data_IF_941634528841
#
_entry.id   IF_941634528841
#
_cell.length_a   1.000
_cell.length_b   1.000
_cell.length_c   1.000
_cell.angle_alpha   90.00
_cell.angle_beta   90.00
_cell.angle_gamma   90.00
#
_symmetry.space_group_name_H-M   'P 1'
#
loop_
_entity.id
_entity.type
_entity.pdbx_description
1 polymer ?
#
# COMPACT_ATOMS: atom_id res chain seq x y z
N UNK A 1 0.27 6.22 13.00
CA UNK A 1 1.18 6.54 13.07
C UNK A 1 1.99 5.04 13.17
N UNK A 2 1.51 4.76 14.23
CA UNK A 2 2.07 3.30 15.15
C UNK A 2 2.36 2.13 14.22
N UNK A 3 1.26 1.91 13.51
CA UNK A 3 0.73 0.57 12.80
C UNK A 3 2.12 1.12 11.77
N UNK A 4 1.35 2.00 10.75
CA UNK A 4 2.75 1.69 9.91
C UNK A 4 4.45 1.29 10.20
N UNK A 5 4.66 2.16 11.50
CA UNK A 5 6.33 1.74 11.79
C UNK A 5 5.99 0.27 12.34
N UNK A 6 5.17 -0.59 12.85
CA UNK A 6 5.04 -1.85 12.69
C UNK A 6 5.51 -2.26 11.53
N UNK A 7 4.60 -2.25 10.54
CA UNK A 7 5.47 -2.89 9.16
C UNK A 7 6.41 -2.52 9.00
N UNK A 8 7.13 -1.16 9.31
CA UNK A 8 8.57 -1.43 8.65
C UNK A 8 9.23 -2.14 9.87
N UNK A 9 9.18 -2.31 11.01
CA UNK A 9 10.08 -2.63 12.12
C UNK A 9 9.93 -4.29 11.51
N UNK A 10 8.54 -4.85 11.05
CA UNK A 10 8.42 -5.99 10.94
C UNK A 10 9.38 -6.29 9.48
N UNK A 11 9.40 -5.40 8.64
CA UNK A 11 9.82 -5.45 7.43
C UNK A 11 11.64 -5.40 7.29
N UNK A 12 12.00 -4.11 8.14
CA UNK A 12 13.33 -4.88 8.49
C UNK A 12 13.87 -5.66 9.35
N UNK A 13 13.31 -6.49 9.90
CA UNK A 13 13.63 -7.74 10.89
C UNK A 13 13.89 -8.53 9.50
N UNK A 14 13.04 -8.35 8.64
CA UNK A 14 12.80 -9.76 7.93
C UNK A 14 14.45 -9.07 6.75
N UNK A 15 14.24 -8.20 6.58
CA UNK A 15 16.03 -7.88 5.42
C UNK A 15 16.95 -8.03 6.38
N UNK A 16 17.16 -7.35 7.70
CA UNK A 16 18.45 -7.83 8.14
C UNK A 16 18.56 -9.21 8.74
N UNK A 17 17.53 -10.48 8.05
CA UNK A 17 17.78 -12.05 8.96
C UNK A 17 17.69 -12.65 7.74
N UNK A 18 17.23 -12.49 6.00
CA UNK A 18 16.79 -12.92 5.25
C UNK A 18 18.12 -13.53 4.40
N UNK A 19 19.02 -12.84 4.37
CA UNK A 19 20.16 -13.38 3.95
C UNK A 19 21.17 -13.95 4.45
N UNK A 20 20.98 -14.43 6.30
CA UNK A 20 21.00 -15.41 7.12
C UNK A 20 20.70 -16.78 6.99
N UNK A 21 19.47 -16.76 6.26
CA UNK A 21 18.60 -18.23 6.31
C UNK A 21 19.45 -18.75 4.90
N UNK A 22 19.54 -19.86 4.88
CA UNK A 22 19.99 -20.93 3.91
C UNK A 22 18.50 -21.48 3.36
N UNK A 23 18.14 -20.38 2.26
CA UNK A 23 16.94 -21.01 1.52
C UNK A 23 17.22 -21.28 0.32
N UNK A 24 17.49 -22.77 0.12
CA UNK A 24 17.90 -23.45 -1.39
C UNK A 24 17.02 -23.18 -2.80
N UNK A 25 15.71 -22.13 -2.18
CA UNK A 25 14.99 -21.68 -3.40
C UNK A 25 15.40 -19.97 -3.58
N UNK A 26 16.10 -19.55 -5.11
CA UNK A 26 16.81 -17.97 -4.68
C UNK A 26 15.69 -17.49 -5.08
N UNK A 27 14.45 -18.17 -5.83
CA UNK A 27 13.17 -17.02 -6.30
C UNK A 27 12.34 -16.59 -4.88
N UNK A 28 12.56 -17.92 -4.05
CA UNK A 28 11.78 -17.68 -2.85
C UNK A 28 12.43 -16.44 -2.00
N UNK A 29 14.27 -16.49 -1.70
CA UNK A 29 14.79 -16.11 -0.97
C UNK A 29 14.24 -14.49 -1.53
N UNK A 30 14.46 -14.01 -2.87
CA UNK A 30 14.37 -12.45 -3.44
C UNK A 30 12.86 -12.23 -3.36
N UNK A 31 11.81 -13.02 -4.17
CA UNK A 31 10.53 -12.86 -3.45
C UNK A 31 10.32 -12.15 -2.02
N UNK A 32 10.60 -12.82 -0.96
CA UNK A 32 10.53 -11.94 0.64
C UNK A 32 11.26 -11.01 0.90
N UNK A 33 12.57 -10.83 0.30
CA UNK A 33 13.01 -9.47 0.21
C UNK A 33 12.21 -8.46 -0.53
N UNK A 34 12.00 -8.87 -1.45
CA UNK A 34 11.07 -8.12 -2.60
C UNK A 34 9.92 -7.74 -1.67
N UNK A 35 9.36 -7.94 -1.41
CA UNK A 35 8.06 -8.03 -0.50
C UNK A 35 8.51 -6.93 0.99
N UNK A 36 9.24 -7.33 1.28
CA UNK A 36 9.73 -6.63 2.73
C UNK A 36 10.54 -5.23 2.66
N UNK A 37 10.36 -4.73 1.32
CA UNK A 37 11.00 -3.88 0.78
C UNK A 37 9.72 -3.12 -0.07
N UNK A 38 8.93 -3.73 -0.42
CA UNK A 38 7.68 -3.05 -0.86
C UNK A 38 6.84 -2.61 0.30
N UNK A 39 6.78 -3.54 1.48
CA UNK A 39 6.05 -3.15 2.54
C UNK A 39 6.60 -1.99 3.62
N UNK A 40 8.23 -1.81 3.08
CA UNK A 40 8.67 -0.68 3.85
C UNK A 40 8.52 0.98 3.00
N UNK A 41 8.83 0.80 1.83
CA UNK A 41 8.46 1.93 1.10
C UNK A 41 6.84 2.58 0.97
N UNK A 42 5.75 1.34 1.36
CA UNK A 42 4.19 1.30 1.09
C UNK A 42 4.13 2.53 2.34
N UNK A 43 4.57 1.56 3.43
CA UNK A 43 4.42 2.30 5.06
C UNK A 43 4.87 4.17 5.16
N UNK A 44 6.54 4.10 4.69
CA UNK A 44 6.78 5.18 4.33
C UNK A 44 6.47 6.45 3.71
N UNK A 45 5.54 5.83 2.55
CA UNK A 45 4.80 6.65 1.50
C UNK A 45 3.57 6.81 2.12
N UNK A 46 3.12 6.64 2.97
CA UNK A 46 1.82 6.55 3.93
C UNK A 46 2.21 7.30 4.70
N UNK A 47 2.99 7.37 5.60
CA UNK A 47 3.53 8.02 6.77
C UNK A 47 3.72 9.44 6.42
N UNK A 48 4.89 10.01 5.19
CA UNK A 48 5.35 10.97 4.90
C UNK A 48 3.90 11.82 4.29
N UNK A 49 2.89 11.13 3.52
CA UNK A 49 2.06 12.00 3.02
C UNK A 49 0.57 12.44 3.92
N UNK A 50 0.86 11.42 5.57
CA UNK A 50 0.03 11.75 6.05
C UNK A 50 0.47 12.78 7.20
N UNK A 51 2.12 12.98 7.64
CA UNK A 51 2.51 13.53 8.92
C UNK A 51 3.74 14.73 8.37
N UNK A 52 3.71 14.66 6.78
CA UNK A 52 4.64 15.51 6.43
C UNK A 52 3.68 16.65 5.18
N UNK A 53 4.59 17.77 4.47
CA UNK A 53 3.62 18.66 3.33
C UNK A 53 4.38 17.76 2.34
N UNK A 54 3.24 17.77 1.70
CA UNK A 54 3.23 17.68 0.04
C UNK A 54 4.63 17.80 -0.41
N UNK A 55 4.75 16.79 -1.40
CA UNK A 55 6.13 16.90 -2.13
C UNK A 55 4.98 17.81 -3.58
N UNK A 56 6.43 19.07 -3.21
CA UNK A 56 5.95 20.32 -4.72
C UNK A 56 7.59 19.85 -5.84
N UNK A 57 7.06 19.17 -6.81
CA UNK A 57 7.61 19.18 -8.31
C UNK A 57 8.37 20.17 -8.61
N UNK A 58 8.40 21.48 -8.35
CA UNK A 58 9.40 22.59 -8.25
C UNK A 58 10.37 22.51 -7.62
N UNK A 59 10.28 22.35 -6.16
CA UNK A 59 10.85 22.68 -5.23
C UNK A 59 11.86 22.29 -4.24
N UNK A 60 12.48 21.96 -3.48
CA UNK A 60 14.03 21.47 -3.30
C UNK A 60 13.41 20.15 -2.35
N UNK A 61 12.32 20.14 -1.65
CA UNK A 61 11.21 19.36 -0.54
C UNK A 61 12.50 19.21 0.82
N UNK A 62 13.09 20.15 0.95
CA UNK A 62 13.91 20.08 2.44
C UNK A 62 12.91 20.35 3.27
N UNK A 63 11.54 20.41 3.65
CA UNK A 63 11.07 20.59 4.85
C UNK A 63 10.53 19.00 5.41
N UNK A 64 10.41 19.43 6.57
CA UNK A 64 10.89 17.96 7.72
C UNK A 64 9.92 16.84 6.79
N UNK A 65 10.23 15.67 6.61
CA UNK A 65 9.33 14.78 6.29
C UNK A 65 9.26 13.80 7.47
N UNK A 66 9.49 12.69 7.56
CA UNK A 66 9.21 11.43 8.67
C UNK A 66 10.82 10.94 8.79
N UNK A 67 11.10 10.27 10.35
CA UNK A 67 11.73 9.19 10.47
C UNK A 67 11.93 7.89 9.17
N UNK A 68 12.97 7.69 8.32
CA UNK A 68 13.25 7.04 7.14
C UNK A 68 13.68 5.60 7.57
N UNK A 69 13.27 4.76 8.66
CA UNK A 69 13.98 3.70 9.39
C UNK A 69 14.49 2.60 8.07
N UNK A 70 15.44 2.33 8.19
CA UNK A 70 16.47 1.40 7.44
C UNK A 70 16.65 -0.14 8.01
N UNK A 71 16.56 0.16 9.61
CA UNK A 71 16.81 -0.94 10.37
C UNK A 71 15.84 -0.96 11.56
N UNK A 72 16.06 -1.95 12.24
CA UNK A 72 15.11 -2.94 12.75
C UNK A 72 15.59 -2.16 14.54
N UNK A 73 15.72 -0.86 15.09
CA UNK A 73 16.22 -1.15 16.02
C UNK A 73 15.05 0.35 16.74
N UNK A 74 15.18 0.52 18.31
CA UNK A 74 14.39 1.39 18.94
C UNK A 74 15.14 2.75 19.55
N UNK A 75 15.88 3.13 18.40
CA UNK A 75 16.82 4.16 19.09
C UNK A 75 16.32 5.34 18.72
N UNK A 76 16.59 6.30 18.83
CA UNK A 76 15.76 8.12 18.36
C UNK A 76 16.40 7.97 17.26
N UNK A 77 15.30 8.84 16.19
CA UNK A 77 15.99 9.14 15.07
C UNK A 77 15.67 10.63 14.80
N UNK A 78 16.14 11.43 14.41
CA UNK A 78 15.85 12.63 13.24
C UNK A 78 14.74 12.12 12.17
N UNK A 79 14.17 12.92 11.97
CA UNK A 79 13.02 13.42 10.85
C UNK A 79 14.14 13.64 9.51
N UNK A 80 14.05 13.21 8.39
CA UNK A 80 14.40 12.93 7.08
C UNK A 80 13.76 14.24 6.18
N UNK A 81 14.50 14.67 5.16
CA UNK A 81 13.68 16.03 4.67
C UNK A 81 12.35 14.99 3.76
N UNK A 82 11.58 15.86 3.17
CA UNK A 82 10.33 15.08 2.45
C UNK A 82 11.17 14.88 0.93
N UNK A 83 12.52 15.20 0.55
CA UNK A 83 12.80 14.68 -0.61
C UNK A 83 13.72 13.35 -0.18
N UNK A 84 14.37 13.60 0.63
CA UNK A 84 14.77 12.31 1.25
C UNK A 84 13.78 11.23 1.29
N UNK A 85 12.94 11.12 1.75
CA UNK A 85 12.04 10.17 1.86
C UNK A 85 11.19 9.75 0.90
N UNK A 86 11.21 10.45 -0.21
CA UNK A 86 10.71 9.70 -1.68
C UNK A 86 11.71 9.49 -2.54
N UNK A 87 12.98 10.04 -2.08
CA UNK A 87 14.30 9.27 -2.35
C UNK A 87 14.28 7.49 -2.19
N UNK A 88 14.06 7.31 -0.82
CA UNK A 88 14.75 6.33 -0.04
C UNK A 88 13.38 5.34 -0.94
N UNK A 89 11.83 5.96 -0.44
CA UNK A 89 10.72 4.97 -0.95
C UNK A 89 11.11 4.50 -2.67
N UNK A 90 11.43 5.37 -3.22
CA UNK A 90 11.94 5.11 -5.12
C UNK A 90 13.21 4.10 -5.09
N UNK A 91 14.28 4.06 -4.33
CA UNK A 91 14.94 3.43 -4.13
C UNK A 91 14.47 2.19 -3.46
N UNK A 92 13.69 1.66 -2.54
CA UNK A 92 13.31 0.83 -1.74
C UNK A 92 12.41 -0.08 -3.28
N UNK A 93 11.80 0.37 -3.87
CA UNK A 93 10.76 0.20 -4.86
C UNK A 93 11.36 -0.50 -6.27
N UNK A 94 12.75 0.77 -5.96
CA UNK A 94 13.40 -0.02 -8.06
C UNK A 94 14.26 -1.73 -7.33
N UNK A 95 14.70 -1.74 -6.09
CA UNK A 95 15.19 -2.91 -5.57
C UNK A 95 14.22 -3.86 -5.59
N UNK A 96 13.01 -3.82 -4.78
CA UNK A 96 11.89 -4.69 -4.93
C UNK A 96 11.73 -5.49 -6.08
N UNK A 97 11.21 -4.47 -7.66
CA UNK A 97 11.20 -4.48 -8.93
C UNK A 97 11.75 -5.96 -9.41
N UNK A 98 13.74 -5.35 -8.88
CA UNK A 98 14.30 -6.31 -9.70
C UNK A 98 14.44 -7.83 -9.07
N UNK A 99 13.96 -7.75 -7.77
CA UNK A 99 14.11 -8.95 -6.76
C UNK A 99 12.75 -9.63 -6.98
N UNK A 100 11.66 -8.97 -7.83
CA UNK A 100 10.03 -9.57 -7.95
C UNK A 100 10.47 -10.36 -9.30
N UNK A 101 10.91 -10.05 -10.19
CA UNK A 101 10.70 -10.43 -11.50
C UNK A 101 10.62 -11.70 -11.63
N UNK A 102 10.98 -12.40 -11.24
CA UNK A 102 11.48 -13.72 -11.35
C UNK A 102 10.05 -14.69 -9.73
N UNK A 103 9.35 -13.70 -8.79
CA UNK A 103 9.30 -14.41 -7.89
C UNK A 103 7.15 -14.19 -8.56
N UNK A 104 6.70 -15.57 -7.88
CA UNK A 104 4.88 -15.28 -8.08
C UNK A 104 4.77 -15.48 -6.69
N UNK A 105 3.89 -14.77 -6.36
CA UNK A 105 3.42 -14.60 -5.05
C UNK A 105 2.20 -15.92 -5.26
N UNK A 106 2.22 -16.31 -3.45
CA UNK A 106 1.24 -17.33 -3.75
C UNK A 106 -0.35 -17.02 -3.64
N UNK A 107 -0.57 -15.75 -2.71
CA UNK A 107 -1.62 -15.39 -2.94
C UNK A 107 -1.57 -13.38 -3.25
N UNK A 108 -3.09 -13.31 -3.33
CA UNK A 108 -3.61 -11.90 -3.27
C UNK A 108 -3.21 -10.68 -2.29
N UNK A 109 -2.81 -11.35 -0.78
CA UNK A 109 -2.32 -10.75 0.42
C UNK A 109 -1.04 -10.23 0.05
N UNK A 110 0.22 -11.32 -0.42
CA UNK A 110 1.61 -10.91 -1.14
C UNK A 110 1.83 -9.53 -2.18
N UNK A 111 2.77 -8.89 -1.73
CA UNK A 111 3.35 -8.28 -3.27
C UNK A 111 3.75 -8.71 -4.07
N UNK A 112 3.23 -8.72 -5.23
CA UNK A 112 3.80 -8.94 -6.53
C UNK A 112 4.36 -8.16 -7.58
N UNK A 113 5.23 -8.32 -8.26
CA UNK A 113 5.57 -7.25 -9.76
C UNK A 113 4.62 -6.29 -9.85
N UNK A 114 3.27 -6.59 -10.33
CA UNK A 114 2.68 -6.11 -10.84
C UNK A 114 2.31 -4.99 -9.56
N UNK A 115 2.08 -5.21 -8.51
CA UNK A 115 1.74 -4.46 -7.26
C UNK A 115 2.94 -3.53 -6.90
N UNK A 116 4.08 -3.62 -6.88
CA UNK A 116 5.57 -3.16 -6.85
C UNK A 116 5.47 -2.13 -8.14
N UNK A 117 4.90 -2.28 -9.31
CA UNK A 117 5.19 -1.57 -10.52
C UNK A 117 3.80 -0.20 -10.59
N UNK A 118 2.54 -0.58 -9.63
CA UNK A 118 1.33 -0.25 -9.62
C UNK A 118 2.03 1.01 -8.12
N UNK A 119 2.37 0.35 -7.34
CA UNK A 119 2.89 1.53 -6.34
C UNK A 119 3.94 2.27 -6.42
N UNK A 120 4.98 1.92 -7.66
CA UNK A 120 6.10 3.10 -7.92
C UNK A 120 5.18 4.36 -9.03
N UNK A 121 4.42 3.78 -9.66
CA UNK A 121 3.40 4.87 -10.25
C UNK A 121 2.66 5.81 -9.57
N UNK A 122 2.13 5.21 -8.28
CA UNK A 122 1.14 6.00 -7.47
C UNK A 122 2.56 6.89 -6.80
N UNK A 123 3.16 6.68 -6.36
CA UNK A 123 4.82 7.50 -5.67
C UNK A 123 5.26 8.23 -6.73
N UNK A 124 5.54 8.16 -8.03
CA UNK A 124 5.51 9.20 -9.23
C UNK A 124 4.72 9.96 -9.12
N UNK A 125 3.54 9.24 -9.44
CA UNK A 125 2.34 10.45 -9.23
C UNK A 125 1.93 11.77 -8.43
N UNK A 126 2.77 10.85 -7.29
CA UNK A 126 2.53 12.09 -6.09
C UNK A 126 3.54 13.16 -6.23
N UNK A 127 4.52 12.84 -6.85
CA UNK A 127 6.17 13.70 -7.16
C UNK A 127 5.83 14.39 -8.10
N UNK A 128 4.20 14.37 -9.11
CA UNK A 128 3.89 14.95 -10.46
C UNK A 128 5.00 14.37 -11.28
N UNK A 129 5.63 13.28 -11.10
CA UNK A 129 6.28 12.95 -12.35
C UNK A 129 5.55 12.13 -12.79
N UNK A 130 4.36 12.69 -13.96
CA UNK A 130 3.79 12.06 -14.82
C UNK A 130 4.01 11.08 -16.05
N UNK A 131 5.18 11.65 -16.38
CA UNK A 131 5.50 10.13 -17.92
C UNK A 131 6.19 9.59 -17.59
N UNK A 132 6.88 9.06 -15.68
CA UNK A 132 7.49 8.15 -15.72
C UNK A 132 6.22 7.05 -14.90
N UNK A 133 5.28 7.95 -14.12
CA UNK A 133 4.07 7.25 -13.29
C UNK A 133 3.19 6.55 -14.57
N UNK A 134 2.92 7.23 -15.38
CA UNK A 134 2.14 6.55 -16.90
C UNK A 134 2.71 5.16 -17.13
N UNK A 135 4.62 5.38 -17.33
CA UNK A 135 5.01 3.89 -17.83
C UNK A 135 5.22 3.25 -17.07
N UNK A 136 5.38 3.03 -15.29
CA UNK A 136 4.96 2.22 -14.26
C UNK A 136 3.44 1.33 -14.29
N UNK A 137 2.44 2.61 -14.22
CA UNK A 137 1.16 2.09 -14.58
C UNK A 137 1.01 1.32 -15.77
N UNK A 138 1.20 1.41 -17.09
CA UNK A 138 1.38 0.48 -17.86
C UNK A 138 2.33 -0.82 -17.86
N UNK A 139 2.75 -0.84 -16.93
CA UNK A 139 4.15 -1.91 -16.73
C UNK A 139 3.50 -2.74 -15.85
N UNK A 140 2.82 -2.07 -14.59
CA UNK A 140 1.45 -2.68 -13.58
C UNK A 140 0.28 -3.59 -14.36
N UNK A 141 -0.40 -2.89 -15.14
CA UNK A 141 -1.48 -3.36 -16.08
C UNK A 141 -1.08 -4.42 -16.88
N UNK A 142 0.18 -4.42 -17.98
CA UNK A 142 0.00 -5.46 -18.64
C UNK A 142 1.15 -6.74 -18.02
N UNK A 143 1.63 -6.27 -17.02
CA UNK A 143 1.72 -7.42 -15.87
C UNK A 143 0.69 -7.95 -15.62
N UNK A 144 -0.41 -7.40 -14.68
CA UNK A 144 -1.50 -7.68 -14.28
C UNK A 144 -2.55 -8.58 -15.03
N UNK A 145 -2.56 -8.02 -16.64
CA UNK A 145 -3.15 -9.06 -17.82
C UNK A 145 -2.03 -9.93 -17.97
N UNK A 146 -1.10 -10.08 -18.03
CA UNK A 146 -0.47 -11.45 -17.68
C UNK A 146 -0.48 -12.54 -16.98
N UNK A 147 -0.98 -12.24 -15.96
CA UNK A 147 -0.82 -13.24 -14.98
C UNK A 147 -2.40 -13.43 -14.64
N UNK A 148 -3.17 -12.77 -15.78
CA UNK A 148 -4.80 -13.47 -15.90
C UNK A 148 -5.74 -12.25 -15.15
N UNK A 149 -4.83 -11.44 -14.47
CA UNK A 149 -6.29 -9.98 -13.87
C UNK A 149 -7.20 -9.42 -15.42
N UNK A 150 -8.37 -8.95 -14.91
CA UNK A 150 -9.14 -8.63 -15.15
C UNK A 150 -9.78 -7.62 -15.04
N UNK A 151 -10.47 -6.82 -15.88
CA UNK A 151 -11.52 -5.41 -15.34
C UNK A 151 -12.84 -6.35 -14.70
N UNK A 152 -13.79 -6.11 -13.55
CA UNK A 152 -14.60 -6.53 -13.53
C UNK A 152 -15.64 -5.91 -14.49
N UNK A 153 -16.54 -6.96 -14.79
CA UNK A 153 -18.07 -6.35 -15.87
C UNK A 153 -18.83 -5.81 -15.09
N UNK A 154 -19.90 -5.25 -15.61
CA UNK A 154 -21.12 -4.19 -14.67
C UNK A 154 -21.71 -5.43 -14.04
N UNK A 155 -21.75 -6.80 -13.56
CA UNK A 155 -22.20 -8.03 -13.44
C UNK A 155 -21.73 -8.05 -11.98
N UNK A 156 -20.22 -8.68 -12.01
CA UNK A 156 -19.55 -8.71 -11.31
C UNK A 156 -18.80 -7.52 -10.34
N UNK A 157 -19.31 -6.19 -10.91
CA UNK A 157 -18.70 -5.48 -10.16
C UNK A 157 -20.08 -4.85 -8.74
N UNK A 158 -20.85 -5.37 -8.85
CA UNK A 158 -22.53 -5.40 -8.20
C UNK A 158 -21.84 -6.64 -7.31
N UNK A 159 -21.97 -7.83 -7.65
CA UNK A 159 -21.35 -8.68 -6.43
C UNK A 159 -19.72 -9.13 -6.37
N UNK A 160 -18.70 -8.52 -6.72
CA UNK A 160 -17.57 -9.00 -6.38
C UNK A 160 -17.07 -8.27 -5.31
N UNK A 161 -17.24 -7.16 -4.84
CA UNK A 161 -16.85 -7.04 -3.79
C UNK A 161 -17.15 -7.58 -2.22
N UNK A 162 -18.14 -8.75 -2.58
CA UNK A 162 -18.22 -9.80 -0.99
C UNK A 162 -17.16 -10.41 -0.91
N UNK A 163 -16.77 -10.79 -1.74
CA UNK A 163 -15.28 -12.29 -1.90
C UNK A 163 -14.29 -11.59 -2.26
N UNK A 164 -14.04 -10.26 -2.66
CA UNK A 164 -12.64 -9.37 -3.63
C UNK A 164 -11.68 -10.48 -3.77
N UNK A 165 -11.33 -10.95 -2.24
CA UNK A 165 -10.08 -12.45 -3.06
C UNK A 165 -10.39 -13.54 -3.35
N UNK A 166 -11.35 -14.37 -4.01
CA UNK A 166 -11.76 -15.26 -4.31
C UNK A 166 -12.72 -15.31 -5.72
N UNK A 167 -13.75 -14.01 -5.19
CA UNK A 167 -14.60 -13.98 -6.54
C UNK A 167 -14.32 -13.03 -7.91
N UNK A 168 -13.39 -12.17 -7.45
CA UNK A 168 -12.89 -11.61 -8.43
C UNK A 168 -11.46 -11.10 -8.89
N UNK A 169 -11.20 -11.18 -10.36
CA UNK A 169 -9.64 -11.30 -10.60
C UNK A 169 -8.95 -9.97 -10.73
N UNK A 170 -9.82 -8.73 -10.37
CA UNK A 170 -9.35 -7.41 -10.42
C UNK A 170 -8.63 -7.34 -9.24
N UNK A 171 -8.62 -7.82 -8.37
CA UNK A 171 -7.89 -7.40 -7.22
C UNK A 171 -6.02 -7.89 -7.08
N UNK A 172 -5.73 -6.82 -7.05
CA UNK A 172 -4.07 -7.39 -7.58
C UNK A 172 -3.53 -7.38 -5.73
N UNK A 173 -4.20 -7.12 -5.15
CA UNK A 173 -3.38 -6.95 -3.93
C UNK A 173 -4.78 -6.28 -3.10
N UNK A 174 -5.11 -7.60 -1.90
CA UNK A 174 -6.14 -7.19 -0.62
C UNK A 174 -5.85 -7.67 0.41
N UNK A 175 -6.05 -6.52 1.75
CA UNK A 175 -6.04 -7.44 3.02
C UNK A 175 -6.95 -8.53 3.32
N UNK A 176 -7.01 -9.55 3.86
CA UNK A 176 -7.59 -10.45 4.02
C UNK A 176 -8.08 -10.29 5.95
N UNK A 177 -8.70 -10.20 6.08
CA UNK A 177 -9.49 -10.09 7.66
C UNK A 177 -10.39 -11.87 7.97
N UNK A 178 -9.55 -12.94 8.31
CA UNK A 178 -9.70 -13.39 8.87
C UNK A 178 -11.10 -13.69 10.21
N UNK A 179 -12.14 -14.54 10.57
CA UNK A 179 -13.02 -14.32 11.34
C UNK A 179 -12.87 -14.25 12.57
N UNK A 180 -11.94 -15.07 13.11
CA UNK A 180 -11.38 -14.65 14.53
C UNK A 180 -10.40 -13.30 14.83
N UNK A 181 -10.35 -12.22 13.70
CA UNK A 181 -9.71 -10.85 13.57
C UNK A 181 -11.05 -9.52 13.97
N UNK A 182 -11.37 -9.56 15.18
CA UNK A 182 -12.16 -8.78 15.58
C UNK A 182 -11.98 -7.68 15.17
N UNK A 183 -12.20 -6.95 14.12
CA UNK A 183 -11.71 -5.58 14.17
C UNK A 183 -13.38 -4.69 14.15
N UNK A 184 -14.25 -5.60 14.63
CA UNK A 184 -16.01 -5.03 14.91
C UNK A 184 -16.05 -3.40 15.14
N UNK A 185 -15.16 -2.79 16.40
CA UNK A 185 -15.86 -1.47 16.29
C UNK A 185 -14.92 -1.07 15.19
N UNK A 186 -13.96 -1.06 14.75
CA UNK A 186 -12.72 -0.42 14.06
C UNK A 186 -12.64 -0.41 12.43
N UNK A 187 -14.22 -1.24 12.10
CA UNK A 187 -14.20 -1.22 10.72
C UNK A 187 -14.82 -0.28 10.04
N UNK A 188 -14.76 0.07 8.94
CA UNK A 188 -15.08 1.24 7.96
C UNK A 188 -17.02 1.44 8.60
N UNK A 189 -17.33 0.12 8.12
CA UNK A 189 -19.09 0.25 8.83
C UNK A 189 -19.23 0.21 10.04
N UNK A 190 -18.56 -0.46 11.28
CA UNK A 190 -18.99 0.60 12.26
C UNK A 190 -18.59 2.12 12.54
N UNK A 191 -17.98 2.67 11.48
CA UNK A 191 -18.19 4.19 11.61
C UNK A 191 -19.38 4.76 10.60
N UNK A 192 -18.95 4.18 9.59
CA UNK A 192 -20.26 4.63 8.28
C UNK A 192 -21.31 4.50 9.02
N UNK A 193 -21.68 3.47 9.51
CA UNK A 193 -23.19 2.29 9.25
C UNK A 193 -23.50 3.02 10.72
N UNK A 194 -25.09 3.77 10.08
CA UNK A 194 -26.26 4.49 10.61
C UNK A 194 -27.22 3.45 11.32
N UNK A 195 -27.04 2.21 11.16
CA UNK A 195 -28.15 1.13 11.59
C UNK A 195 -26.92 -0.02 12.52
N UNK A 196 -25.61 0.49 12.96
CA UNK A 196 -24.81 0.04 13.56
C UNK A 196 -25.59 -0.26 14.93
N UNK A 197 -25.38 -1.44 15.59
CA UNK A 197 -25.94 -1.29 16.96
C UNK A 197 -25.12 -0.87 18.38
N UNK A 198 -23.82 -0.90 18.26
CA UNK A 198 -23.22 -0.73 18.81
C UNK A 198 -22.70 0.97 19.70
N UNK A 199 -23.50 1.00 20.77
CA UNK A 199 -23.57 2.26 21.39
C UNK A 199 -22.31 3.30 21.45
N UNK A 200 -20.99 2.81 21.76
CA UNK A 200 -19.97 3.59 21.45
C UNK A 200 -19.81 4.27 19.99
N UNK A 201 -20.43 3.85 18.75
CA UNK A 201 -20.35 4.39 17.75
C UNK A 201 -21.66 4.89 17.08
N UNK A 202 -22.51 4.31 17.61
CA UNK A 202 -23.94 5.39 17.77
C UNK A 202 -23.62 6.75 17.68
N UNK A 203 -22.57 7.51 19.56
CA UNK A 203 -22.48 8.43 19.86
C UNK A 203 -22.12 9.79 18.86
N UNK A 204 -21.45 9.18 17.80
CA UNK A 204 -20.15 10.20 16.88
C UNK A 204 -20.28 9.28 15.58
N UNK A 205 -21.30 8.97 15.04
CA UNK A 205 -21.69 8.71 13.30
C UNK A 205 -20.97 9.94 12.70
N UNK A 206 -19.68 9.02 11.70
CA UNK A 206 -19.06 9.52 10.80
C UNK A 206 -19.83 9.63 9.48
N UNK A 207 -20.46 10.87 8.89
CA UNK A 207 -20.94 11.08 7.72
C UNK A 207 -20.01 12.00 7.08
N UNK A 208 -20.43 11.76 5.67
CA UNK A 208 -19.73 12.85 4.31
C UNK A 208 -20.05 13.93 4.85
N UNK A 209 -19.59 15.18 4.66
CA UNK A 209 -19.57 16.65 4.71
C UNK A 209 -21.10 16.42 3.50
N UNK A 210 -21.94 17.43 4.22
CA UNK A 210 -23.01 18.04 3.68
C UNK A 210 -22.88 18.89 1.69
N UNK A 211 -21.87 19.23 1.96
CA UNK A 211 -21.52 19.96 1.16
C UNK A 211 -20.83 18.87 -0.32
N UNK A 212 -20.00 17.99 0.28
CA UNK A 212 -19.36 16.85 -0.50
C UNK A 212 -20.79 15.93 -0.84
N UNK A 213 -21.52 15.86 -0.06
CA UNK A 213 -22.81 14.51 -0.37
C UNK A 213 -24.06 15.18 -1.42
N UNK A 214 -23.73 17.04 -1.24
CA UNK A 214 -24.52 17.79 -2.47
C UNK A 214 -23.98 17.75 -3.89
N UNK A 215 -23.03 17.93 -3.83
CA UNK A 215 -22.26 17.49 -5.43
C UNK A 215 -22.58 16.42 -6.04
N UNK A 216 -23.00 14.80 -5.42
CA UNK A 216 -23.32 13.46 -5.82
C UNK A 216 -24.82 13.83 -6.45
N UNK A 217 -24.10 13.45 -7.88
CA UNK A 217 -25.68 13.78 -9.13
C UNK A 217 -26.38 12.94 -8.27
N UNK A 218 -27.99 12.94 -8.36
CA UNK A 218 -29.03 12.60 -8.19
C UNK A 218 -29.79 11.32 -9.30
N UNK A 219 -28.44 11.64 -10.72
CA UNK A 219 -28.89 11.01 -12.04
C UNK A 219 -27.51 9.84 -11.91
N UNK A 220 -27.22 9.76 -11.08
CA UNK A 220 -26.03 8.28 -11.66
C UNK A 220 -26.87 7.11 -10.88
#
# INVERSE_FOLDING_TARGET
>A
FYIYYQFVLNANLILQNVDKVQLTDQKLHDGVKGEALCFRAWSHFNLVQLYAKRYDPAGSNSQLGVPYRKEANTDGMARNTVEECYQFINEDLDEAIELLKNYTAKATTHFSLKVAYGLKARVLLTMGNYPEAAKFADLSIKTAEADGNKLMNSTELMSGFATILTDTDEAMWAANTQDDQTIYFYSFYAYMSWNFTASAIRAVPRCINSVSYNKISNTA
#
